data_IF_177117676812
#
_entry.id   IF_177117676812
#
_cell.length_a   1.000
_cell.length_b   1.000
_cell.length_c   1.000
_cell.angle_alpha   90.00
_cell.angle_beta   90.00
_cell.angle_gamma   90.00
#
_symmetry.space_group_name_H-M   'P 1'
#
loop_
_entity.id
_entity.type
_entity.pdbx_description
1 polymer ?
#
# COMPACT_ATOMS: atom_id res chain seq x y z
N UNK A 1 17.25 17.35 1.97
CA UNK A 1 17.49 15.94 2.33
C UNK A 1 15.81 16.12 2.71
N UNK A 2 15.50 14.68 2.66
CA UNK A 2 13.94 14.63 2.61
C UNK A 2 13.77 14.18 4.26
N UNK A 3 13.32 14.70 5.33
CA UNK A 3 12.49 14.61 6.26
C UNK A 3 11.84 13.02 6.50
N UNK A 4 12.27 12.18 7.16
CA UNK A 4 11.25 11.02 7.41
C UNK A 4 10.53 11.10 8.62
N UNK A 5 9.35 10.85 8.87
CA UNK A 5 8.26 10.38 9.76
C UNK A 5 8.30 9.12 10.49
N UNK A 6 8.47 9.36 11.08
CA UNK A 6 7.87 7.64 11.85
C UNK A 6 6.84 7.84 12.79
N UNK A 7 6.33 6.62 12.31
CA UNK A 7 4.86 5.76 13.30
C UNK A 7 4.84 4.61 13.19
N UNK A 8 4.22 4.21 14.51
CA UNK A 8 4.02 2.87 14.84
C UNK A 8 2.49 2.24 14.17
N UNK A 9 2.69 1.04 14.00
CA UNK A 9 1.25 0.79 13.15
C UNK A 9 1.43 -0.68 13.78
N UNK A 10 0.15 -1.04 13.89
CA UNK A 10 -0.41 -2.74 14.01
C UNK A 10 -1.36 -3.94 12.44
N UNK A 11 -0.03 -4.35 12.20
CA UNK A 11 -1.01 -5.49 10.88
C UNK A 11 -2.15 -5.86 11.10
N UNK A 12 -2.82 -5.27 10.65
CA UNK A 12 -4.80 -5.71 10.45
C UNK A 12 -4.84 -6.58 9.02
N UNK A 13 -6.10 -7.76 9.81
CA UNK A 13 -6.57 -7.98 8.22
C UNK A 13 -7.50 -6.83 7.61
N UNK A 14 -6.97 -6.70 6.32
CA UNK A 14 -7.96 -5.95 5.31
C UNK A 14 -8.87 -6.38 4.69
N UNK A 15 -9.45 -6.01 3.44
CA UNK A 15 -10.69 -6.40 2.74
C UNK A 15 -10.46 -7.91 2.19
N UNK A 16 -8.83 -8.22 1.57
CA UNK A 16 -8.16 -9.66 1.31
C UNK A 16 -8.05 -9.01 -0.16
N UNK A 17 -8.52 -8.15 -1.17
CA UNK A 17 -8.83 -8.39 -2.40
C UNK A 17 -7.57 -8.34 -3.21
N UNK A 18 -6.49 -7.24 -2.37
CA UNK A 18 -5.17 -7.16 -2.92
C UNK A 18 -4.10 -8.45 -3.04
N UNK A 19 -4.65 -9.44 -2.17
CA UNK A 19 -3.91 -10.81 -2.07
C UNK A 19 -4.88 -12.04 -2.76
N UNK A 20 -6.13 -12.19 -3.13
CA UNK A 20 -6.79 -12.52 -3.63
C UNK A 20 -7.42 -13.64 -2.24
N UNK A 21 -7.66 -12.69 -1.48
CA UNK A 21 -7.72 -13.76 0.00
C UNK A 21 -9.80 -13.28 0.30
N UNK A 22 -9.89 -12.65 -0.22
CA UNK A 22 -11.28 -12.46 -0.32
C UNK A 22 -12.25 -13.65 -0.63
N UNK A 23 -13.43 -13.53 0.53
CA UNK A 23 -14.53 -14.30 -0.27
C UNK A 23 -14.79 -14.58 -1.55
N UNK A 24 -15.90 -13.16 -1.99
CA UNK A 24 -15.81 -12.96 -3.33
C UNK A 24 -14.83 -12.45 -4.20
N UNK A 25 -13.71 -13.39 -4.51
CA UNK A 25 -12.49 -12.76 -4.94
C UNK A 25 -13.16 -13.15 -6.26
N UNK A 26 -13.17 -11.69 -7.55
CA UNK A 26 -13.23 -12.30 -8.61
C UNK A 26 -11.57 -12.23 -9.57
N UNK A 27 -10.61 -11.84 -8.23
CA UNK A 27 -9.53 -12.28 -9.12
C UNK A 27 -8.90 -12.74 -8.17
N UNK A 28 -8.95 -14.34 -8.67
CA UNK A 28 -8.10 -15.54 -8.09
C UNK A 28 -6.99 -15.27 -7.47
N UNK A 29 -5.72 -14.23 -8.26
CA UNK A 29 -4.57 -14.16 -7.50
C UNK A 29 -4.20 -12.91 -7.26
N UNK A 30 -5.74 -12.05 -6.74
CA UNK A 30 -5.32 -10.57 -6.03
C UNK A 30 -5.54 -9.62 -7.34
N UNK A 31 -5.48 -8.72 -6.64
CA UNK A 31 -5.61 -6.75 -7.48
C UNK A 31 -4.41 -6.77 -7.88
N UNK A 32 -3.06 -7.35 -6.88
CA UNK A 32 -1.78 -6.47 -6.91
C UNK A 32 -1.51 -7.32 -8.19
N UNK A 33 -1.12 -8.77 -8.19
CA UNK A 33 -1.30 -9.63 -9.22
C UNK A 33 -1.38 -9.28 -10.52
N UNK A 34 -2.44 -8.90 -10.81
CA UNK A 34 -3.66 -7.75 -12.42
C UNK A 34 -2.70 -6.67 -12.48
N UNK A 35 -2.23 -6.03 -11.58
CA UNK A 35 -2.23 -4.67 -11.58
C UNK A 35 -0.22 -4.33 -12.30
N UNK A 36 0.04 -5.41 -11.56
CA UNK A 36 1.68 -5.10 -11.68
C UNK A 36 2.33 -5.02 -12.83
N UNK A 37 2.08 -6.03 -14.24
CA UNK A 37 2.04 -5.85 -15.20
C UNK A 37 1.65 -4.00 -15.93
N UNK A 38 0.57 -3.76 -15.46
CA UNK A 38 0.41 -2.63 -16.41
C UNK A 38 1.20 -1.19 -15.30
N UNK A 39 1.92 -1.32 -13.94
CA UNK A 39 2.53 -0.33 -13.47
C UNK A 39 4.03 -0.68 -14.25
N UNK A 40 4.46 -2.00 -14.44
CA UNK A 40 5.94 -2.30 -15.04
C UNK A 40 5.55 -1.31 -16.48
N UNK A 41 4.98 -1.26 -17.29
CA UNK A 41 4.67 -0.65 -18.73
C UNK A 41 4.60 0.60 -18.24
N UNK A 42 4.29 1.33 -17.12
CA UNK A 42 4.38 2.16 -17.01
C UNK A 42 5.57 3.21 -16.30
N UNK A 43 6.76 2.37 -15.74
CA UNK A 43 7.77 2.50 -15.48
C UNK A 43 8.02 2.00 -14.00
N UNK A 44 6.89 0.97 -13.34
CA UNK A 44 7.39 1.08 -11.90
C UNK A 44 7.21 -0.43 -11.91
N UNK A 45 8.32 -1.17 -11.77
CA UNK A 45 8.77 -2.94 -11.59
C UNK A 45 8.14 -3.60 -9.94
N UNK A 46 7.55 -4.31 -9.67
CA UNK A 46 7.16 -4.30 -8.74
C UNK A 46 7.13 -5.64 -8.56
N UNK A 47 8.28 -6.01 -9.30
CA UNK A 47 8.39 -8.02 -9.37
C UNK A 47 8.76 -8.63 -7.94
N UNK A 48 9.44 -7.12 -7.54
CA UNK A 48 10.33 -8.32 -5.95
C UNK A 48 9.36 -8.41 -4.72
N UNK A 49 7.90 -7.67 -5.08
CA UNK A 49 7.24 -7.34 -4.23
C UNK A 49 6.17 -8.45 -3.84
N UNK A 50 5.57 -8.39 -2.85
CA UNK A 50 4.70 -9.76 -2.34
C UNK A 50 3.52 -9.01 -3.35
N UNK A 51 2.24 -9.99 -3.88
CA UNK A 51 1.60 -9.82 -3.99
C UNK A 51 0.21 -9.97 -3.49
N UNK A 52 0.63 -8.83 -2.85
CA UNK A 52 -0.62 -8.49 -1.75
C UNK A 52 0.17 -6.99 -0.77
N UNK A 53 -0.84 -6.28 -0.12
CA UNK A 53 -0.50 -5.12 0.66
C UNK A 53 -0.82 -5.70 2.28
N UNK A 54 -0.18 -5.12 2.72
CA UNK A 54 0.02 -5.21 4.34
C UNK A 54 -0.73 -3.96 4.73
N UNK A 55 -1.60 -4.32 5.59
CA UNK A 55 -2.86 -3.02 6.09
C UNK A 55 -2.56 -2.87 7.35
N UNK A 56 -1.53 -1.36 7.60
CA UNK A 56 -1.23 -0.73 9.12
C UNK A 56 -1.90 -0.08 9.52
N UNK A 57 -2.30 -0.34 10.87
CA UNK A 57 -3.60 0.41 11.29
C UNK A 57 -2.45 1.58 11.91
N UNK A 58 -2.54 2.59 11.86
CA UNK A 58 -1.92 3.69 12.91
C UNK A 58 -2.52 4.78 13.78
N UNK A 59 -3.58 4.77 14.05
CA UNK A 59 -4.52 5.21 14.88
C UNK A 59 -3.88 5.37 16.62
N UNK A 60 -3.54 6.66 16.79
CA UNK A 60 -4.54 7.32 16.46
C UNK A 60 -4.27 8.91 15.58
N UNK A 61 -3.31 8.02 14.90
CA UNK A 61 -2.84 9.10 13.90
C UNK A 61 -3.58 9.03 12.45
N UNK A 62 -3.61 10.10 11.69
CA UNK A 62 -4.19 9.71 10.26
C UNK A 62 -3.27 9.89 9.31
N UNK A 63 -2.96 9.94 7.98
CA UNK A 63 -2.68 10.48 7.05
C UNK A 63 -2.98 11.10 6.24
N UNK A 64 -2.51 12.20 5.29
CA UNK A 64 -2.37 12.80 4.16
C UNK A 64 -1.96 12.59 3.07
N UNK A 65 -2.00 12.65 1.88
CA UNK A 65 -0.99 12.58 0.76
C UNK A 65 -0.66 14.02 0.31
N UNK A 66 0.58 14.31 0.47
CA UNK A 66 0.88 15.47 -0.54
C UNK A 66 1.43 15.48 -1.83
N UNK A 67 2.32 14.79 -2.06
CA UNK A 67 3.32 14.86 -3.25
C UNK A 67 3.63 13.42 -3.53
N UNK A 68 3.00 12.60 -4.37
CA UNK A 68 3.30 10.72 -4.69
C UNK A 68 4.52 10.75 -5.08
N UNK A 69 5.74 9.72 -5.28
CA UNK A 69 6.58 9.31 -5.96
C UNK A 69 6.28 8.85 -7.75
N UNK A 70 5.05 8.22 -7.52
CA UNK A 70 4.35 7.88 -8.94
C UNK A 70 3.38 8.06 -8.68
N UNK A 71 2.53 8.74 -10.12
CA UNK A 71 1.14 8.59 -10.20
C UNK A 71 0.95 8.34 -11.84
N UNK A 72 0.16 7.40 -11.41
CA UNK A 72 -0.90 6.72 -12.72
C UNK A 72 -2.32 7.15 -13.29
N UNK A 73 -2.80 7.93 -13.71
CA UNK A 73 -4.18 7.88 -14.28
C UNK A 73 -4.73 7.01 -15.17
N UNK A 74 -5.66 6.53 -15.20
CA UNK A 74 -6.43 6.09 -16.55
C UNK A 74 -5.93 4.61 -16.59
N UNK A 75 -5.53 3.81 -15.04
CA UNK A 75 -5.09 2.38 -15.16
C UNK A 75 -6.11 1.34 -15.53
N UNK A 76 -6.13 1.28 -17.05
CA UNK A 76 -7.71 0.28 -17.15
C UNK A 76 -6.81 -1.11 -16.77
N UNK A 77 -6.59 -1.37 -15.75
CA UNK A 77 -6.30 -3.06 -15.41
C UNK A 77 -7.17 -4.38 -14.98
N UNK A 78 -8.29 -4.31 -15.13
CA UNK A 78 -9.69 -4.96 -15.73
C UNK A 78 -10.36 -4.44 -16.19
N UNK A 79 -10.92 -5.45 -17.59
CA UNK A 79 -11.98 -5.34 -18.61
C UNK A 79 -13.26 -4.85 -17.86
N UNK A 80 -13.44 -5.30 -16.56
CA UNK A 80 -15.01 -4.75 -15.86
C UNK A 80 -14.95 -3.97 -15.23
N UNK A 81 -14.29 -3.27 -15.30
CA UNK A 81 -14.39 -2.22 -14.17
C UNK A 81 -13.80 -1.25 -14.62
N UNK A 82 -14.49 -0.03 -14.37
CA UNK A 82 -13.67 1.75 -14.47
C UNK A 82 -12.31 1.66 -14.22
N UNK A 83 -11.56 2.53 -15.51
CA UNK A 83 -9.98 3.26 -14.60
C UNK A 83 -9.60 3.88 -13.71
N UNK A 84 -8.93 3.40 -13.17
CA UNK A 84 -8.33 3.73 -11.81
C UNK A 84 -7.11 4.78 -11.72
N UNK A 85 -7.08 5.80 -10.70
CA UNK A 85 -5.65 6.62 -10.80
C UNK A 85 -4.80 5.82 -9.41
N UNK A 86 -3.72 5.36 -9.44
CA UNK A 86 -3.09 5.32 -8.65
C UNK A 86 -1.71 6.05 -8.28
N UNK A 87 -1.48 6.22 -6.66
CA UNK A 87 -0.34 6.66 -6.47
C UNK A 87 0.96 6.00 -5.27
N UNK A 88 2.12 6.18 -5.66
CA UNK A 88 2.84 5.32 -4.71
C UNK A 88 3.94 6.26 -3.96
N UNK A 89 3.94 6.19 -2.46
CA UNK A 89 4.95 7.01 -1.91
C UNK A 89 5.77 5.86 -1.19
N UNK A 90 7.12 6.42 -1.05
CA UNK A 90 8.37 6.11 -0.24
C UNK A 90 7.89 5.74 0.95
N UNK A 91 8.38 4.59 1.35
CA UNK A 91 8.52 4.27 2.94
C UNK A 91 9.54 3.34 3.16
N UNK A 92 9.67 2.97 4.29
CA UNK A 92 10.70 1.87 5.48
C UNK A 92 9.42 1.41 6.31
N UNK A 93 9.97 0.29 6.40
CA UNK A 93 9.21 -0.63 7.62
C UNK A 93 10.51 -1.23 8.03
N UNK A 94 10.40 -1.39 9.33
CA UNK A 94 11.40 -1.80 10.55
C UNK A 94 10.47 -3.07 11.28
N UNK A 95 11.12 -3.98 10.83
CA UNK A 95 10.27 -5.55 11.78
C UNK A 95 11.24 -5.41 12.82
N UNK A 96 10.79 -6.68 13.80
CA UNK A 96 10.95 -6.51 15.02
C UNK A 96 12.93 -7.43 14.62
N UNK A 97 13.34 -7.55 13.40
CA UNK A 97 14.94 -7.53 13.65
C UNK A 97 15.42 -6.62 13.34
N UNK A 98 14.89 -5.37 13.44
CA UNK A 98 15.84 -4.02 13.37
C UNK A 98 16.18 -3.67 12.01
N UNK A 99 15.48 -4.66 10.91
CA UNK A 99 16.18 -4.86 9.59
C UNK A 99 15.19 -3.44 8.65
N UNK A 100 15.45 -2.08 8.03
CA UNK A 100 14.65 -2.02 7.00
C UNK A 100 14.73 -2.62 6.16
N UNK A 101 13.63 -2.24 6.00
CA UNK A 101 13.20 -3.16 4.28
C UNK A 101 12.37 -1.16 3.23
N UNK A 102 13.21 -0.99 2.48
CA UNK A 102 12.24 -0.53 1.57
C UNK A 102 10.59 -0.92 0.81
N UNK A 103 9.87 -0.40 0.96
CA UNK A 103 8.90 -0.12 0.62
C UNK A 103 7.97 0.62 -0.10
N UNK A 104 6.49 0.33 -0.84
CA UNK A 104 6.18 1.38 -1.52
C UNK A 104 4.74 1.56 -0.32
N UNK A 105 4.45 2.54 -0.42
CA UNK A 105 2.64 2.97 0.31
C UNK A 105 1.96 3.06 -1.28
N UNK A 106 0.89 1.94 -1.37
CA UNK A 106 -0.15 1.88 -2.07
C UNK A 106 -1.34 2.39 -2.05
N UNK A 107 -1.68 3.86 -3.01
CA UNK A 107 -2.93 4.14 -2.86
C UNK A 107 -3.58 4.69 -4.34
N UNK A 108 -4.48 3.58 -3.96
CA UNK A 108 -5.89 3.55 -5.43
C UNK A 108 -6.26 5.37 -4.78
N UNK A 109 -6.53 5.84 -5.59
CA UNK A 109 -7.41 7.29 -5.43
C UNK A 109 -8.62 6.91 -5.39
N UNK A 110 -8.93 7.57 -4.24
CA UNK A 110 -10.34 7.02 -3.75
C UNK A 110 -11.77 7.58 -4.71
N UNK A 111 -11.22 8.36 -5.49
CA UNK A 111 -12.78 8.91 -5.86
C UNK A 111 -12.67 7.98 -7.31
N UNK A 112 -11.87 7.43 -7.74
CA UNK A 112 -11.54 6.45 -8.82
C UNK A 112 -11.83 4.78 -8.59
N UNK A 113 -11.56 4.74 -7.05
CA UNK A 113 -11.94 3.57 -6.88
C UNK A 113 -13.45 2.99 -6.56
N UNK A 114 -13.76 2.23 -6.93
CA UNK A 114 -15.04 1.43 -6.55
C UNK A 114 -15.63 1.37 -5.93
N UNK A 115 -14.67 0.65 -4.45
CA UNK A 115 -15.12 -0.37 -3.37
C UNK A 115 -14.06 -0.67 -2.78
N UNK A 116 -14.13 -1.23 -1.43
CA UNK A 116 -13.19 -1.51 -0.29
C UNK A 116 -12.05 0.04 -0.30
N UNK A 117 -12.60 0.93 0.05
CA UNK A 117 -12.08 2.31 0.44
C UNK A 117 -11.67 2.31 1.79
N UNK A 118 -10.41 2.08 2.54
CA UNK A 118 -9.28 2.51 3.15
C UNK A 118 -9.58 3.43 4.24
N UNK A 119 -10.46 3.44 5.34
CA UNK A 119 -10.03 4.98 6.01
C UNK A 119 -8.39 5.36 6.59
N UNK A 120 -8.60 6.64 6.91
CA UNK A 120 -7.24 7.57 7.17
C UNK A 120 -6.36 7.06 7.86
N UNK A 121 -6.64 5.93 8.61
CA UNK A 121 -5.99 5.72 9.65
C UNK A 121 -5.50 4.22 9.20
N UNK A 122 -5.05 3.86 8.60
CA UNK A 122 -4.81 2.52 7.32
C UNK A 122 -4.07 3.06 6.26
N UNK A 123 -2.49 2.38 6.20
CA UNK A 123 -1.96 2.75 5.29
C UNK A 123 -1.76 1.12 4.80
N UNK A 124 -1.92 1.09 3.45
CA UNK A 124 -1.64 -0.01 2.41
C UNK A 124 0.05 -0.39 2.03
N UNK A 125 1.01 -0.75 2.44
CA UNK A 125 1.81 -1.15 2.21
C UNK A 125 2.33 -2.03 1.20
N UNK A 126 3.24 -1.80 0.26
CA UNK A 126 3.83 -2.75 -0.60
C UNK A 126 5.21 -3.10 -0.20
N UNK A 127 5.56 -4.42 0.18
CA UNK A 127 7.25 -5.08 0.59
C UNK A 127 7.77 -6.13 0.05
N UNK A 128 8.58 -6.60 0.21
CA UNK A 128 8.60 -8.12 -0.20
C UNK A 128 8.64 -8.60 0.78
N UNK A 129 8.30 -9.72 0.91
CA UNK A 129 7.66 -10.74 1.90
C UNK A 129 8.32 -11.06 2.71
N UNK A 130 7.39 -10.84 4.13
CA UNK A 130 7.84 -10.42 5.05
C UNK A 130 7.56 -12.19 6.00
N UNK A 131 8.62 -12.91 6.11
CA UNK A 131 8.43 -14.14 6.71
C UNK A 131 7.99 -14.05 8.68
N UNK A 132 7.38 -14.75 8.51
CA UNK A 132 6.08 -14.95 10.29
C UNK A 132 5.66 -13.30 10.63
N UNK A 133 5.23 -12.59 9.36
CA UNK A 133 4.39 -11.68 10.16
C UNK A 133 2.91 -11.72 10.12
N UNK A 134 2.56 -11.47 11.07
CA UNK A 134 1.02 -11.89 11.77
C UNK A 134 0.20 -10.39 12.11
N UNK A 135 -1.12 -10.61 11.99
CA UNK A 135 -2.08 -9.84 12.30
C UNK A 135 -1.95 -9.52 14.12
N UNK A 136 -1.77 -8.26 13.85
CA UNK A 136 -1.66 -7.38 15.28
C UNK A 136 0.04 -7.01 15.51
N UNK A 137 0.77 -7.82 14.99
CA UNK A 137 1.95 -7.48 14.79
C UNK A 137 2.70 -6.12 14.71
N UNK A 138 3.53 -5.41 15.75
CA UNK A 138 3.60 -4.01 15.83
C UNK A 138 5.06 -4.02 14.62
N UNK A 139 4.64 -2.49 13.60
CA UNK A 139 6.03 -2.11 12.59
C UNK A 139 5.97 -1.24 12.75
N UNK A 140 7.24 -0.67 12.59
CA UNK A 140 7.39 1.37 12.29
C UNK A 140 7.75 1.04 11.19
N UNK A 141 6.88 2.33 10.78
CA UNK A 141 6.81 2.99 9.55
C UNK A 141 7.19 4.37 9.53
N UNK A 142 8.41 4.53 8.17
CA UNK A 142 8.97 6.05 8.31
C UNK A 142 8.81 6.46 6.47
N UNK A 143 7.52 7.73 7.18
CA UNK A 143 7.17 7.87 5.44
C UNK A 143 7.85 9.67 5.29
N UNK A 144 8.19 9.84 3.88
CA UNK A 144 9.13 11.35 3.71
C UNK A 144 7.72 12.28 3.87
N UNK A 145 8.31 13.50 4.43
CA UNK A 145 7.56 14.62 5.12
C UNK A 145 6.97 15.28 3.88
N UNK A 146 7.46 15.51 2.58
CA UNK A 146 7.51 16.24 1.81
C UNK A 146 5.99 15.15 1.05
N UNK A 147 6.09 14.19 0.91
CA UNK A 147 5.26 13.17 0.50
C UNK A 147 3.95 12.54 0.92
N UNK A 148 4.01 12.82 2.20
CA UNK A 148 2.79 12.25 3.52
C UNK A 148 2.61 13.38 4.56
N UNK A 149 1.85 13.52 5.22
CA UNK A 149 1.28 14.13 6.35
C UNK A 149 1.02 13.11 7.08
N UNK A 150 1.44 13.16 8.87
CA UNK A 150 0.95 12.62 9.29
C UNK A 150 0.18 13.39 10.77
N UNK A 151 -0.85 13.31 10.96
CA UNK A 151 -1.20 14.07 12.15
C UNK A 151 -2.10 13.66 13.10
N UNK A 152 -2.92 13.76 14.24
CA UNK A 152 -3.73 13.00 14.98
C UNK A 152 -5.28 13.88 14.55
#
# INVERSE_FOLDING_TARGET
MPDWIHVKGFVKAGHGVASGKAKQNRFPHGTIAMQKPFFQQLGLDLGDYFNGTINLAIAPYQYQVKQAKYTFRDVKWSANDPAEDFSFFDCRVITNSNQPLTGLIYYPHPETKPEHLQPPDILEVLTPFIHGLSYGDELLISVKSQQMNIYK
#
